data_IF_369416490717
#
_entry.id   IF_369416490717
#
_cell.length_a   1.000
_cell.length_b   1.000
_cell.length_c   1.000
_cell.angle_alpha   90.00
_cell.angle_beta   90.00
_cell.angle_gamma   90.00
#
_symmetry.space_group_name_H-M   'P 1'
#
loop_
_entity.id
_entity.type
_entity.pdbx_description
1 polymer ?
#
# COMPACT_ATOMS: atom_id res chain seq x y z
N UNK A 1 -12.93 -49.41 44.84
CA UNK A 1 -11.64 -49.43 45.37
C UNK A 1 -10.36 -49.67 44.16
N UNK A 2 -9.57 -48.94 43.66
CA UNK A 2 -8.21 -48.44 43.11
C UNK A 2 -8.44 -47.34 42.35
N UNK A 3 -7.25 -46.68 42.98
CA UNK A 3 -6.39 -45.39 42.92
C UNK A 3 -5.45 -45.92 42.09
N UNK A 4 -5.30 -45.05 40.94
CA UNK A 4 -4.12 -44.81 40.49
C UNK A 4 -3.49 -43.24 40.50
N UNK A 5 -2.09 -43.39 40.17
CA UNK A 5 -0.99 -42.33 40.54
C UNK A 5 -0.88 -41.36 39.81
N UNK A 6 -1.04 -39.80 39.98
CA UNK A 6 -0.40 -38.92 38.62
C UNK A 6 0.76 -38.67 38.51
N UNK A 7 1.30 -38.44 37.79
CA UNK A 7 2.91 -38.70 36.94
C UNK A 7 2.87 -37.29 36.28
N UNK A 8 3.31 -36.34 37.45
CA UNK A 8 4.13 -35.09 37.28
C UNK A 8 5.03 -34.78 36.43
N UNK A 9 5.38 -34.67 35.24
CA UNK A 9 6.82 -34.32 34.47
C UNK A 9 6.97 -33.01 34.46
N UNK A 10 8.10 -32.94 35.11
CA UNK A 10 9.00 -31.47 35.17
C UNK A 10 9.46 -31.43 33.95
N UNK A 11 9.41 -30.21 33.44
CA UNK A 11 10.03 -29.40 32.56
C UNK A 11 11.08 -29.02 33.06
N UNK A 12 12.64 -29.37 32.29
CA UNK A 12 13.64 -28.84 32.44
C UNK A 12 14.16 -27.55 31.42
N UNK A 13 14.15 -26.56 31.85
CA UNK A 13 14.62 -25.26 31.50
C UNK A 13 16.05 -25.06 31.20
N UNK A 14 16.36 -25.79 29.62
CA UNK A 14 17.79 -25.35 29.12
C UNK A 14 18.13 -23.69 29.13
N UNK A 15 19.34 -23.52 29.65
CA UNK A 15 19.93 -22.08 29.40
C UNK A 15 20.96 -22.08 28.54
N UNK A 16 20.71 -21.30 27.27
CA UNK A 16 22.21 -21.04 26.61
C UNK A 16 23.21 -20.56 27.35
N UNK A 17 24.21 -21.41 27.00
CA UNK A 17 25.20 -20.37 27.31
C UNK A 17 26.44 -19.41 26.87
N UNK A 18 26.09 -18.14 26.79
CA UNK A 18 27.30 -17.38 26.30
C UNK A 18 28.61 -17.71 25.36
N UNK A 19 29.38 -17.87 24.72
CA UNK A 19 30.41 -18.16 23.82
C UNK A 19 31.05 -17.17 24.05
N UNK A 20 31.89 -16.31 24.74
CA UNK A 20 32.77 -14.81 24.86
C UNK A 20 33.59 -15.60 23.40
N UNK A 21 34.10 -14.81 22.24
CA UNK A 21 34.83 -14.81 21.46
C UNK A 21 35.81 -13.48 21.73
N UNK A 22 36.59 -13.95 22.30
CA UNK A 22 37.52 -12.63 22.28
C UNK A 22 38.53 -13.00 20.99
N UNK A 23 38.27 -11.48 20.52
CA UNK A 23 39.52 -11.33 19.18
C UNK A 23 40.79 -10.59 19.38
N UNK A 24 41.96 -10.74 19.27
CA UNK A 24 43.14 -10.62 19.53
C UNK A 24 43.36 -9.51 18.62
N UNK A 25 43.54 -8.16 18.52
CA UNK A 25 43.68 -7.29 17.65
C UNK A 25 45.75 -7.72 16.98
N UNK A 26 46.04 -7.92 15.94
CA UNK A 26 47.37 -7.61 15.25
C UNK A 26 47.31 -6.11 15.05
N UNK A 27 48.05 -5.70 15.93
CA UNK A 27 48.72 -4.01 15.43
C UNK A 27 50.08 -4.31 14.68
N UNK A 28 49.82 -4.20 13.10
CA UNK A 28 50.10 -3.94 12.32
C UNK A 28 50.72 -2.32 12.06
N UNK A 29 52.32 -2.13 11.99
CA UNK A 29 52.52 -0.32 12.28
C UNK A 29 53.16 -0.74 10.46
N UNK A 30 52.16 -0.22 9.85
CA UNK A 30 52.41 0.29 8.38
C UNK A 30 53.52 2.01 8.54
N UNK A 31 54.34 2.48 8.26
CA UNK A 31 55.06 3.72 8.12
C UNK A 31 54.23 4.39 6.86
N UNK A 32 53.91 5.58 7.54
CA UNK A 32 53.35 6.44 6.90
C UNK A 32 54.97 7.47 6.18
N UNK A 33 54.79 7.10 4.71
CA UNK A 33 55.63 8.10 3.85
C UNK A 33 54.79 9.38 3.59
N UNK A 34 55.88 10.39 4.52
CA UNK A 34 55.00 11.98 4.44
C UNK A 34 55.30 12.67 2.86
N UNK A 35 54.42 12.04 1.70
CA UNK A 35 54.70 13.10 0.71
C UNK A 35 54.29 14.35 0.90
N UNK A 36 54.89 15.31 0.94
CA UNK A 36 54.64 16.94 0.86
C UNK A 36 54.00 17.23 -0.13
N UNK A 37 52.62 17.62 -0.48
CA UNK A 37 52.49 18.32 -1.94
C UNK A 37 52.83 19.70 -1.88
N UNK A 38 53.68 20.29 -2.83
CA UNK A 38 54.58 21.16 -2.99
C UNK A 38 53.23 22.21 -3.48
N UNK A 39 52.64 23.08 -2.79
CA UNK A 39 51.80 24.18 -3.33
C UNK A 39 52.29 24.80 -4.26
N UNK A 40 51.75 25.05 -5.07
CA UNK A 40 51.85 25.65 -6.82
C UNK A 40 50.99 27.18 -6.77
N UNK A 41 51.71 28.10 -6.58
CA UNK A 41 50.60 29.37 -6.39
C UNK A 41 50.18 30.01 -7.31
N UNK A 42 49.87 29.58 -8.62
CA UNK A 42 49.44 29.81 -9.70
C UNK A 42 48.12 28.64 -9.89
N UNK A 43 47.58 28.19 -9.26
CA UNK A 43 46.67 26.80 -9.96
C UNK A 43 45.89 27.39 -9.51
N UNK A 44 44.60 27.87 -10.72
CA UNK A 44 43.47 28.46 -10.75
C UNK A 44 42.06 27.84 -9.70
N UNK A 45 42.24 28.53 -8.80
CA UNK A 45 40.90 28.11 -7.68
C UNK A 45 39.64 27.88 -8.27
N UNK A 46 39.20 26.45 -8.70
CA UNK A 46 38.27 26.19 -9.24
C UNK A 46 37.20 26.38 -7.89
N UNK A 47 36.31 27.56 -8.16
CA UNK A 47 35.37 28.39 -7.22
C UNK A 47 34.33 26.84 -7.41
N UNK A 48 34.80 25.98 -5.84
CA UNK A 48 33.41 25.44 -5.94
C UNK A 48 31.75 25.99 -5.45
N UNK A 49 31.32 26.12 -6.55
CA UNK A 49 29.74 26.55 -6.03
C UNK A 49 29.20 25.57 -5.32
N UNK A 50 28.56 25.95 -4.42
CA UNK A 50 27.98 24.62 -3.57
C UNK A 50 26.89 24.24 -4.45
N UNK A 51 26.69 22.67 -5.03
CA UNK A 51 25.88 22.00 -5.72
C UNK A 51 24.69 22.25 -4.77
N UNK A 52 23.47 23.04 -5.02
CA UNK A 52 22.44 23.22 -4.38
C UNK A 52 21.60 21.71 -4.54
N UNK A 53 21.23 21.36 -3.64
CA UNK A 53 20.50 19.62 -3.48
C UNK A 53 19.72 19.78 -4.64
N UNK A 54 19.49 19.06 -5.48
CA UNK A 54 19.13 18.74 -6.85
C UNK A 54 17.32 18.35 -5.78
N UNK A 55 16.50 19.10 -5.70
CA UNK A 55 15.38 19.13 -5.11
C UNK A 55 15.03 17.29 -5.86
N UNK A 56 14.79 16.75 -4.97
CA UNK A 56 14.32 15.28 -4.73
C UNK A 56 12.72 15.54 -5.49
N UNK A 57 12.84 15.10 -7.27
CA UNK A 57 11.69 14.88 -7.53
C UNK A 57 10.74 13.51 -6.29
N UNK A 58 10.36 13.73 -5.81
CA UNK A 58 9.10 12.38 -5.56
C UNK A 58 8.64 12.02 -6.96
N UNK A 59 8.59 11.28 -6.30
CA UNK A 59 7.71 10.26 -7.77
C UNK A 59 6.38 11.06 -7.42
N UNK A 60 5.75 11.79 -7.96
CA UNK A 60 4.02 12.13 -8.12
C UNK A 60 3.64 11.24 -9.07
N UNK A 61 3.13 10.03 -8.52
CA UNK A 61 2.41 9.05 -9.36
C UNK A 61 0.90 10.18 -9.99
N UNK A 62 1.31 10.66 -11.14
CA UNK A 62 0.05 10.89 -11.82
C UNK A 62 -0.77 10.33 -11.77
N UNK A 63 -1.67 10.24 -10.98
CA UNK A 63 -3.25 9.78 -11.04
C UNK A 63 -3.84 10.95 -11.70
N UNK A 64 -4.02 10.44 -12.71
CA UNK A 64 -5.23 10.93 -13.95
C UNK A 64 -6.20 12.09 -13.39
N UNK A 65 -6.75 12.55 -14.29
CA UNK A 65 -7.58 13.49 -13.77
C UNK A 65 -8.88 13.05 -13.80
N UNK A 66 -9.31 11.49 -13.80
CA UNK A 66 -10.23 10.75 -13.34
C UNK A 66 -10.30 10.71 -11.70
N UNK A 67 -8.82 10.73 -10.85
CA UNK A 67 -8.84 10.65 -9.75
C UNK A 67 -9.41 12.18 -8.86
N UNK A 68 -9.38 13.07 -9.52
CA UNK A 68 -9.62 14.34 -9.02
C UNK A 68 -11.04 14.42 -8.82
N UNK A 69 -11.75 14.00 -9.86
CA UNK A 69 -13.68 13.84 -9.67
C UNK A 69 -13.55 12.91 -8.80
N UNK A 70 -13.20 11.29 -8.65
CA UNK A 70 -13.33 10.73 -7.38
C UNK A 70 -13.38 11.35 -6.18
N UNK A 71 -12.33 12.61 -6.12
CA UNK A 71 -12.22 13.39 -4.88
C UNK A 71 -13.04 14.23 -4.47
N UNK A 72 -13.65 14.40 -5.95
CA UNK A 72 -14.96 15.72 -5.82
C UNK A 72 -16.10 15.13 -4.90
N UNK A 73 -16.09 13.61 -5.25
CA UNK A 73 -17.67 12.86 -5.47
C UNK A 73 -17.76 12.54 -3.80
N UNK A 74 -15.97 12.36 -2.87
CA UNK A 74 -15.79 12.01 -1.72
C UNK A 74 -15.58 13.10 -0.54
N UNK A 75 -16.11 14.23 -1.31
CA UNK A 75 -15.52 15.36 -0.36
C UNK A 75 -17.19 15.97 -0.28
N UNK A 76 -17.81 15.74 -1.35
CA UNK A 76 -19.36 15.94 -1.14
C UNK A 76 -19.88 14.61 -0.53
N UNK A 77 -19.91 14.06 -0.63
CA UNK A 77 -20.89 12.78 -0.14
C UNK A 77 -20.29 11.94 0.72
N UNK A 78 -18.92 11.97 1.26
CA UNK A 78 -18.21 11.02 1.75
C UNK A 78 -17.99 9.73 1.38
N UNK A 79 -18.75 8.32 2.11
CA UNK A 79 -18.21 7.22 1.99
C UNK A 79 -19.76 7.01 1.27
N UNK A 80 -20.96 7.62 1.70
CA UNK A 80 -22.02 7.57 1.13
C UNK A 80 -22.53 6.73 -0.17
N UNK A 81 -21.82 7.56 -0.94
CA UNK A 81 -22.12 6.45 -2.52
C UNK A 81 -21.57 5.50 -2.83
N UNK A 82 -20.09 4.80 -2.40
CA UNK A 82 -19.55 3.79 -2.35
C UNK A 82 -20.11 2.57 -1.53
N UNK A 83 -20.88 3.27 -0.18
CA UNK A 83 -21.86 2.41 0.49
C UNK A 83 -22.95 1.65 -0.47
N UNK A 84 -23.66 2.55 -1.10
CA UNK A 84 -24.88 2.03 -1.66
C UNK A 84 -24.18 1.27 -3.06
N UNK A 85 -23.21 1.63 -3.51
CA UNK A 85 -22.78 0.43 -4.97
C UNK A 85 -22.46 -1.03 -3.89
N UNK A 86 -21.68 -1.25 -3.17
CA UNK A 86 -20.97 -2.08 -1.91
C UNK A 86 -22.30 -3.06 -1.41
N UNK A 87 -23.38 -2.51 -0.99
CA UNK A 87 -25.13 -3.15 -0.66
C UNK A 87 -25.07 -4.01 -1.69
N UNK A 88 -24.87 -4.11 -2.81
CA UNK A 88 -25.28 -4.71 -3.95
C UNK A 88 -24.79 -6.71 -3.66
N UNK A 89 -23.46 -6.51 -2.89
CA UNK A 89 -23.07 -7.33 -2.47
C UNK A 89 -23.01 -8.31 -1.04
N UNK A 90 -22.98 -6.92 -0.05
CA UNK A 90 -22.56 -7.31 1.45
C UNK A 90 -24.40 -6.64 2.45
N UNK A 91 -24.26 -6.74 3.63
CA UNK A 91 -25.16 -6.14 4.37
C UNK A 91 -24.96 -4.97 4.21
N UNK A 92 -25.90 -4.15 4.98
CA UNK A 92 -25.79 -2.65 4.44
C UNK A 92 -24.91 -2.41 5.45
N UNK A 93 -24.45 -3.21 6.71
CA UNK A 93 -24.19 -3.07 7.91
C UNK A 93 -22.11 -2.96 7.77
N UNK A 94 -22.22 -3.92 7.01
CA UNK A 94 -20.64 -4.37 6.50
C UNK A 94 -20.63 -3.39 5.63
N UNK A 95 -20.99 -2.94 4.43
CA UNK A 95 -21.26 -2.28 3.37
C UNK A 95 -20.98 -0.52 3.69
N UNK A 96 -21.40 0.15 4.80
CA UNK A 96 -21.04 1.15 5.44
C UNK A 96 -19.68 1.27 5.62
N UNK A 97 -19.46 -0.09 6.91
CA UNK A 97 -18.06 -0.24 7.47
C UNK A 97 -17.06 -0.27 6.33
N UNK A 98 -17.47 -1.01 5.36
CA UNK A 98 -16.19 -1.14 4.21
C UNK A 98 -15.73 0.50 3.47
N UNK A 99 -17.19 0.70 3.36
CA UNK A 99 -17.09 2.24 1.78
C UNK A 99 -16.31 3.61 3.29
N UNK A 100 -16.58 3.47 4.73
CA UNK A 100 -15.85 4.12 5.70
C UNK A 100 -14.71 4.05 5.73
N UNK A 101 -14.26 2.64 5.78
CA UNK A 101 -12.75 2.49 5.89
C UNK A 101 -12.24 2.51 4.73
N UNK A 102 -12.54 2.24 3.29
CA UNK A 102 -11.83 2.80 2.16
C UNK A 102 -11.69 4.10 1.98
N UNK A 103 -12.75 4.87 1.71
CA UNK A 103 -12.66 6.51 1.77
C UNK A 103 -11.19 6.74 2.98
N UNK A 104 -11.57 6.65 4.20
CA UNK A 104 -10.79 6.92 5.13
C UNK A 104 -9.32 6.82 4.44
N UNK A 105 -8.52 5.45 4.04
CA UNK A 105 -7.60 4.92 4.02
C UNK A 105 -6.77 5.70 2.60
N UNK A 106 -7.93 5.83 1.53
CA UNK A 106 -7.84 6.13 0.37
C UNK A 106 -7.54 8.03 -0.11
N UNK A 107 -8.22 8.40 1.24
CA UNK A 107 -7.66 9.95 1.71
C UNK A 107 -5.87 10.28 2.18
N UNK A 108 -5.96 9.27 3.11
CA UNK A 108 -4.49 9.17 3.79
C UNK A 108 -3.31 8.67 2.98
N UNK A 109 -4.10 7.82 1.75
CA UNK A 109 -2.75 7.36 0.87
C UNK A 109 -2.74 8.15 -0.50
N UNK A 110 -3.63 8.82 -0.42
CA UNK A 110 -3.81 9.77 -1.62
C UNK A 110 -3.83 8.46 -3.03
N UNK A 111 -4.99 7.54 -2.77
CA UNK A 111 -5.25 7.17 -3.45
C UNK A 111 -6.92 6.85 -3.74
N UNK A 112 -7.06 6.49 -5.47
CA UNK A 112 -8.39 6.31 -5.70
C UNK A 112 -9.19 5.60 -4.70
N UNK A 113 -10.66 5.88 -4.04
CA UNK A 113 -11.28 5.16 -3.55
C UNK A 113 -11.83 3.79 -4.28
N UNK A 114 -11.69 3.86 -5.60
CA UNK A 114 -12.34 2.82 -6.74
C UNK A 114 -11.55 1.92 -7.03
N UNK A 115 -9.76 2.04 -6.59
CA UNK A 115 -8.65 1.10 -6.67
C UNK A 115 -8.60 0.36 -5.65
N UNK A 116 -8.53 0.89 -4.03
CA UNK A 116 -9.26 0.22 -3.07
C UNK A 116 -9.87 -0.85 -3.20
N UNK A 117 -11.15 0.06 -3.42
CA UNK A 117 -12.51 -1.08 -3.66
C UNK A 117 -12.65 -1.97 -4.62
N UNK A 118 -11.78 -1.66 -5.79
CA UNK A 118 -11.16 -2.52 -7.10
C UNK A 118 -10.52 -3.90 -6.44
N UNK A 119 -9.33 -3.47 -5.00
CA UNK A 119 -8.25 -4.88 -5.04
C UNK A 119 -9.49 -5.66 -3.77
N UNK A 120 -10.16 -5.18 -3.38
CA UNK A 120 -11.36 -5.65 -1.98
C UNK A 120 -12.17 -6.68 -2.61
N UNK A 121 -12.86 -5.98 -3.74
CA UNK A 121 -13.57 -6.99 -4.32
C UNK A 121 -12.89 -8.17 -5.20
N UNK A 122 -11.71 -7.91 -5.55
CA UNK A 122 -11.11 -9.42 -6.14
C UNK A 122 -10.56 -10.14 -5.26
N UNK A 123 -10.25 -9.62 -4.31
CA UNK A 123 -10.08 -10.85 -3.08
C UNK A 123 -11.16 -11.31 -2.07
N UNK A 124 -12.10 -10.35 -1.73
CA UNK A 124 -13.19 -11.03 -1.70
C UNK A 124 -15.04 -10.34 -2.08
N UNK A 125 -15.02 -11.45 -2.92
CA UNK A 125 -16.18 -10.56 -3.87
C UNK A 125 -17.76 -10.74 -2.83
N UNK A 126 -17.54 -11.56 -2.15
CA UNK A 126 -18.77 -11.11 -1.06
C UNK A 126 -18.90 -10.44 0.28
N UNK A 127 -17.76 -9.45 0.33
CA UNK A 127 -17.37 -8.93 1.69
C UNK A 127 -17.37 -9.56 3.17
N UNK A 128 -16.98 -10.56 3.28
CA UNK A 128 -17.06 -11.61 4.23
C UNK A 128 -16.01 -11.49 5.07
N UNK A 129 -15.49 -10.83 6.37
CA UNK A 129 -14.50 -10.26 7.10
C UNK A 129 -14.04 -11.63 7.22
N UNK A 130 -14.59 -12.19 8.18
CA UNK A 130 -13.91 -13.71 8.64
C UNK A 130 -13.34 -14.78 7.56
N UNK A 131 -13.13 -14.60 5.97
CA UNK A 131 -12.48 -15.07 5.23
C UNK A 131 -11.48 -15.34 5.02
N UNK A 132 -10.62 -16.72 5.46
CA UNK A 132 -9.55 -16.98 5.68
C UNK A 132 -8.83 -18.07 4.50
N UNK A 133 -7.89 -17.77 3.81
CA UNK A 133 -7.64 -18.26 2.52
C UNK A 133 -6.74 -19.69 2.66
N UNK A 134 -6.48 -20.95 1.74
CA UNK A 134 -5.94 -21.77 2.20
C UNK A 134 -4.44 -21.35 2.60
N UNK A 135 -3.64 -20.61 1.94
CA UNK A 135 -2.69 -19.68 2.63
C UNK A 135 -2.37 -19.12 3.30
N UNK A 136 -3.14 -18.61 4.29
CA UNK A 136 -3.18 -17.60 5.73
C UNK A 136 -3.68 -16.36 5.39
N UNK A 137 -4.64 -16.24 4.12
CA UNK A 137 -4.37 -15.20 4.02
C UNK A 137 -6.10 -14.80 4.56
N UNK A 138 -5.71 -13.18 5.05
CA UNK A 138 -7.26 -13.06 5.55
C UNK A 138 -7.89 -11.84 5.81
N UNK A 139 -9.12 -11.70 5.69
CA UNK A 139 -10.43 -10.52 5.87
C UNK A 139 -10.61 -9.90 4.24
N UNK A 140 -10.92 -9.10 4.04
CA UNK A 140 -11.37 -8.24 2.95
C UNK A 140 -10.68 -8.74 1.81
N UNK A 141 -10.00 -7.96 2.47
CA UNK A 141 -8.19 -7.56 1.73
C UNK A 141 -7.34 -8.47 1.59
N UNK A 142 -7.56 -9.49 1.87
CA UNK A 142 -6.59 -10.77 1.82
C UNK A 142 -5.36 -10.78 2.43
N UNK A 143 -5.09 -9.84 3.44
CA UNK A 143 -3.98 -9.58 4.05
C UNK A 143 -2.92 -10.95 4.82
N UNK A 144 -2.07 -10.78 4.57
CA UNK A 144 -1.15 -11.76 5.17
C UNK A 144 -0.88 -11.65 6.45
N UNK A 145 -1.17 -12.39 7.63
CA UNK A 145 -1.10 -12.08 9.01
C UNK A 145 0.66 -11.62 9.23
N UNK A 146 1.71 -11.83 8.38
CA UNK A 146 2.65 -11.49 8.60
C UNK A 146 2.91 -9.91 8.82
N UNK A 147 1.58 -9.40 7.61
CA UNK A 147 1.23 -8.07 7.83
C UNK A 147 0.70 -7.09 9.09
N UNK A 148 0.45 -7.96 9.99
CA UNK A 148 -0.58 -7.59 11.35
C UNK A 148 0.54 -6.98 12.22
N UNK A 149 -0.04 -5.69 12.50
CA UNK A 149 1.31 -4.85 13.52
C UNK A 149 1.97 -4.01 12.80
N UNK A 150 2.51 -4.22 11.61
CA UNK A 150 3.81 -3.50 11.16
C UNK A 150 2.87 -2.19 10.24
N UNK A 151 2.37 -1.81 9.95
CA UNK A 151 1.24 -0.27 10.26
C UNK A 151 0.75 0.43 11.61
N UNK A 152 0.32 1.44 11.36
CA UNK A 152 -0.07 2.18 12.49
C UNK A 152 -1.56 2.23 12.15
N UNK A 153 -2.23 1.11 12.48
CA UNK A 153 -3.80 0.87 12.37
C UNK A 153 -4.15 0.30 13.94
N UNK A 154 -5.64 0.92 14.08
CA UNK A 154 -6.13 0.90 15.48
C UNK A 154 -6.51 -0.45 15.97
N UNK A 155 -5.85 -1.41 15.11
CA UNK A 155 -6.20 -2.81 15.86
C UNK A 155 -5.57 -3.68 14.55
N UNK A 156 -4.69 -4.65 14.96
CA UNK A 156 -4.16 -5.97 14.67
C UNK A 156 -5.04 -7.12 13.99
N UNK A 157 -6.21 -6.81 14.38
CA UNK A 157 -6.80 -7.97 14.30
C UNK A 157 -7.71 -7.78 12.77
N UNK A 158 -6.75 -8.81 12.03
CA UNK A 158 -6.94 -8.99 10.71
C UNK A 158 -8.62 -9.27 9.78
N UNK A 159 -9.37 -9.72 11.03
CA UNK A 159 -10.92 -10.26 10.98
C UNK A 159 -12.04 -9.02 10.83
N UNK A 160 -11.27 -8.03 11.78
CA UNK A 160 -11.94 -6.53 11.99
C UNK A 160 -11.80 -5.91 10.53
N UNK A 161 -12.77 -5.50 10.34
CA UNK A 161 -13.29 -4.73 8.95
C UNK A 161 -12.30 -3.24 9.00
N UNK A 162 -12.17 -2.72 9.95
CA UNK A 162 -11.27 -1.46 9.40
C UNK A 162 -9.94 -1.63 9.34
N UNK A 163 -9.69 -2.42 10.43
CA UNK A 163 -7.82 -3.25 10.63
C UNK A 163 -7.61 -3.63 9.13
N UNK A 164 -8.17 -5.18 8.89
CA UNK A 164 -8.25 -5.86 7.91
C UNK A 164 -7.51 -4.68 6.43
N UNK A 165 -8.70 -3.58 5.94
CA UNK A 165 -8.62 -2.37 5.27
C UNK A 165 -7.67 -1.51 5.26
N UNK A 166 -7.28 -1.23 6.67
CA UNK A 166 -5.71 -0.09 7.00
C UNK A 166 -4.86 -1.12 6.64
N UNK A 167 -4.71 -2.32 6.78
CA UNK A 167 -3.41 -3.00 6.67
C UNK A 167 -3.51 -3.74 5.26
N UNK A 168 -4.10 -4.04 4.41
CA UNK A 168 -4.42 -4.03 2.86
C UNK A 168 -4.13 -2.91 2.32
N UNK A 169 -4.72 -1.49 2.40
CA UNK A 169 -4.14 -0.50 1.86
C UNK A 169 -2.76 0.06 1.85
N UNK A 170 -2.43 -0.11 3.39
CA UNK A 170 -0.90 0.35 3.69
C UNK A 170 0.04 -0.37 3.01
N UNK A 171 0.01 -2.00 2.88
CA UNK A 171 0.89 -3.23 2.22
C UNK A 171 0.41 -2.77 0.34
N UNK A 172 -0.44 -2.18 -0.11
CA UNK A 172 -0.63 -1.80 -1.31
C UNK A 172 -0.28 -0.57 -1.87
N UNK A 173 0.03 0.41 -1.05
CA UNK A 173 0.63 1.67 -0.87
C UNK A 173 2.01 1.23 -0.70
N UNK A 174 2.47 0.90 -0.27
CA UNK A 174 3.73 0.38 -0.07
C UNK A 174 4.50 -0.50 -1.00
N UNK A 175 3.77 -0.99 -1.78
CA UNK A 175 4.04 -1.98 -3.05
C UNK A 175 4.24 -0.61 -4.27
N UNK A 176 2.83 0.23 -4.40
CA UNK A 176 3.34 1.42 -5.43
C UNK A 176 3.97 2.08 -5.32
N UNK A 177 4.59 2.55 -3.83
CA UNK A 177 5.37 3.37 -3.79
C UNK A 177 6.63 3.12 -4.02
N UNK A 178 7.37 1.46 -3.97
CA UNK A 178 8.68 1.11 -4.41
C UNK A 178 8.55 0.40 -6.06
N UNK A 179 7.30 0.44 -6.87
CA UNK A 179 7.46 0.62 -7.82
C UNK A 179 6.71 1.12 -9.07
N UNK A 180 6.58 2.52 -8.31
CA UNK A 180 6.28 3.47 -9.61
C UNK A 180 5.12 3.27 -10.53
N UNK A 181 4.26 1.62 -10.50
CA UNK A 181 3.73 1.50 -11.45
C UNK A 181 2.63 0.83 -10.35
N UNK A 182 1.04 0.80 -11.15
CA UNK A 182 -0.55 0.06 -10.36
C UNK A 182 -0.18 -1.19 -10.72
N UNK A 183 0.38 -1.73 -12.19
CA UNK A 183 0.39 -3.00 -12.33
C UNK A 183 1.07 -3.54 -11.38
N UNK A 184 2.20 -3.46 -11.56
CA UNK A 184 3.90 -3.99 -10.88
C UNK A 184 3.05 -3.72 -9.57
N UNK A 185 2.44 -2.81 -8.80
CA UNK A 185 1.96 -3.12 -7.19
C UNK A 185 1.11 -4.07 -7.47
N UNK A 186 -0.35 -4.33 -7.60
CA UNK A 186 -0.71 -5.13 -8.05
C UNK A 186 -0.60 -6.65 -8.13
N UNK A 187 0.39 -6.76 -9.25
CA UNK A 187 1.35 -8.26 -8.98
C UNK A 187 1.85 -8.76 -7.81
N UNK A 188 2.88 -7.95 -7.10
CA UNK A 188 3.97 -7.81 -5.98
C UNK A 188 2.72 -8.19 -4.72
N UNK A 189 1.35 -7.22 -5.10
CA UNK A 189 0.38 -7.85 -4.04
C UNK A 189 -0.34 -9.21 -3.80
N UNK A 190 -0.74 -9.44 -5.08
CA UNK A 190 -0.92 -11.09 -5.23
C UNK A 190 0.42 -12.09 -5.13
N UNK A 191 1.62 -11.93 -4.63
CA UNK A 191 2.66 -12.60 -4.21
C UNK A 191 3.20 -12.90 -5.89
N UNK A 192 2.71 -12.55 -6.83
CA UNK A 192 3.19 -12.59 -8.48
C UNK A 192 4.50 -11.92 -8.51
N UNK A 193 5.61 -12.77 -7.56
CA UNK A 193 6.87 -12.48 -7.93
C UNK A 193 7.90 -13.21 -8.62
N UNK A 194 8.94 -12.58 -9.81
CA UNK A 194 9.69 -13.48 -11.19
C UNK A 194 9.41 -14.76 -11.12
N UNK A 195 9.51 -15.59 -10.16
CA UNK A 195 9.69 -16.93 -10.09
C UNK A 195 8.36 -17.98 -9.69
N UNK A 196 7.57 -16.67 -9.73
CA UNK A 196 5.54 -17.88 -9.75
C UNK A 196 4.83 -17.12 -10.55
N UNK A 197 5.31 -16.42 -11.88
CA UNK A 197 4.09 -15.77 -12.58
C UNK A 197 3.47 -17.22 -13.26
N UNK A 198 2.10 -17.57 -12.33
CA UNK A 198 1.29 -18.13 -13.39
C UNK A 198 0.43 -17.35 -14.60
N UNK A 199 -0.49 -17.74 -15.33
CA UNK A 199 -1.28 -17.25 -15.91
C UNK A 199 -2.28 -16.47 -15.29
N UNK A 200 -3.16 -17.22 -14.19
CA UNK A 200 -3.73 -16.59 -12.98
C UNK A 200 -3.25 -15.17 -12.31
N UNK A 201 -1.74 -15.18 -12.29
CA UNK A 201 -1.18 -14.15 -11.50
C UNK A 201 -1.21 -12.92 -12.86
N UNK A 202 -0.76 -13.19 -13.72
CA UNK A 202 -0.56 -12.33 -14.92
C UNK A 202 -1.98 -11.25 -15.18
N UNK A 203 -3.32 -12.24 -14.62
CA UNK A 203 -4.41 -11.78 -15.16
C UNK A 203 -5.18 -11.21 -13.95
N UNK A 204 -4.62 -11.13 -12.27
CA UNK A 204 -4.78 -10.48 -11.56
C UNK A 204 -5.12 -8.98 -11.73
N UNK A 205 -3.76 -8.36 -12.23
CA UNK A 205 -3.85 -6.54 -12.46
C UNK A 205 -5.08 -5.90 -13.22
N UNK A 206 -5.17 -7.33 -14.26
CA UNK A 206 -6.88 -6.84 -15.36
C UNK A 206 -7.93 -6.72 -14.72
N UNK A 207 -7.84 -7.99 -13.58
CA UNK A 207 -8.87 -8.30 -12.74
C UNK A 207 -9.39 -6.92 -11.93
N UNK A 208 -8.61 -6.60 -11.31
CA UNK A 208 -8.24 -5.11 -10.25
C UNK A 208 -9.03 -4.22 -10.76
N UNK A 209 -8.57 -3.39 -11.75
CA UNK A 209 -8.23 -2.23 -13.09
C UNK A 209 -9.62 -2.87 -13.61
N UNK A 210 -10.71 -3.48 -14.25
CA UNK A 210 -11.77 -3.71 -14.30
C UNK A 210 -12.96 -3.42 -13.44
N UNK A 211 -12.71 -3.59 -11.90
CA UNK A 211 -13.78 -4.11 -10.82
C UNK A 211 -13.27 -2.26 -10.48
N UNK A 212 -12.06 -1.46 -10.45
CA UNK A 212 -11.83 -0.43 -10.18
C UNK A 212 -12.86 0.69 -10.89
N UNK A 213 -12.36 0.56 -12.14
CA UNK A 213 -13.14 1.09 -13.24
C UNK A 213 -14.81 1.57 -13.15
N UNK A 214 -15.67 -0.05 -13.21
CA UNK A 214 -17.04 -0.47 -12.84
C UNK A 214 -17.25 1.17 -11.83
N UNK A 215 -16.53 0.93 -10.14
CA UNK A 215 -16.54 1.77 -9.40
C UNK A 215 -16.84 2.97 -9.45
N UNK A 216 -15.59 3.63 -10.11
CA UNK A 216 -15.33 4.23 -10.66
C UNK A 216 -16.45 5.15 -11.30
N UNK A 217 -17.00 4.72 -12.50
CA UNK A 217 -17.81 5.26 -13.41
C UNK A 217 -19.04 5.35 -12.26
N UNK A 218 -19.56 4.71 -11.68
CA UNK A 218 -20.50 4.42 -10.75
C UNK A 218 -20.43 5.52 -9.69
N UNK A 219 -19.43 5.75 -9.19
CA UNK A 219 -19.35 6.94 -8.21
C UNK A 219 -19.48 8.36 -8.90
N UNK A 220 -18.57 8.80 -10.37
CA UNK A 220 -19.10 9.73 -11.00
C UNK A 220 -20.70 9.78 -11.48
N UNK A 221 -21.68 8.91 -11.50
CA UNK A 221 -23.05 9.52 -11.23
C UNK A 221 -23.50 10.16 -10.04
N UNK A 222 -22.88 10.01 -9.05
CA UNK A 222 -23.13 11.25 -8.10
C UNK A 222 -22.96 12.53 -8.28
N UNK A 223 -22.09 12.63 -9.20
CA UNK A 223 -21.52 14.06 -9.69
C UNK A 223 -22.79 15.32 -10.83
N UNK A 224 -23.28 16.27 -10.20
CA UNK A 224 -24.13 16.88 -11.22
C UNK A 224 -23.61 17.07 -12.45
N UNK A 225 -24.97 16.30 -13.24
CA UNK A 225 -24.59 16.30 -14.73
C UNK A 225 -24.56 18.00 -15.30
N UNK A 226 -24.59 19.66 -14.17
CA UNK A 226 -24.98 20.65 -15.18
C UNK A 226 -23.49 21.03 -15.15
N UNK A 227 -22.47 20.56 -15.03
CA UNK A 227 -21.06 20.99 -16.07
C UNK A 227 -21.40 20.22 -17.81
N UNK A 228 -22.58 21.30 -17.95
CA UNK A 228 -22.60 21.39 -19.78
C UNK A 228 -21.01 22.21 -19.85
N UNK A 229 -20.16 21.26 -20.70
CA UNK A 229 -18.97 21.80 -21.24
C UNK A 229 -19.73 23.24 -22.22
N UNK A 230 -19.60 24.70 -21.94
CA UNK A 230 -19.99 25.68 -22.69
C UNK A 230 -19.16 25.48 -23.86
N UNK A 231 -19.33 24.81 -24.58
CA UNK A 231 -19.12 24.79 -25.97
C UNK A 231 -19.18 26.29 -26.67
N UNK A 232 -17.62 27.27 -26.13
CA UNK A 232 -17.59 28.60 -26.87
C UNK A 232 -18.05 29.12 -28.06
N UNK A 233 -19.26 28.45 -28.56
CA UNK A 233 -19.77 28.76 -30.31
C UNK A 233 -19.04 30.26 -30.45
N UNK A 234 -17.58 30.68 -30.26
CA UNK A 234 -17.49 32.31 -31.21
C UNK A 234 -17.81 32.00 -32.17
N UNK A 235 -19.26 32.56 -32.09
CA UNK A 235 -19.79 33.49 -33.09
C UNK A 235 -18.51 35.08 -33.49
N UNK A 236 -17.46 34.54 -34.31
CA UNK A 236 -16.84 35.70 -35.28
C UNK A 236 -17.71 36.85 -35.66
N UNK A 237 -16.75 38.26 -35.55
CA UNK A 237 -17.81 39.35 -36.15
C UNK A 237 -17.56 38.59 -37.68
N UNK A 238 -18.65 39.23 -37.83
CA UNK A 238 -19.39 39.69 -39.43
C UNK A 238 -18.89 41.20 -39.85
N UNK A 239 -17.77 41.51 -40.13
CA UNK A 239 -17.61 42.83 -40.96
C UNK A 239 -18.32 42.84 -42.63
#
# INVERSE_FOLDING_TARGET
>A
MQTTPSSSRSVQHATPSRGFLTFLAAAGFVGAVLLTPSLDPDAPVLSLTPRQPSAAIEPTVTLSADSTLEGEVVARYDHLPLAQILRRTAKPEIANRVARAIVKEARELQLPPSLLAGVLLTENSRLEPETISSRGAVGLMQVMRFHAGVFDCDSDDLLQVEANICHGARVFAGYLKRTNDVRSALLRYNGCVRSRATSSCRRYPSKVLRQAERIRHQLLLYLPRDRGVAVNSGSGPTS
#
